data_IF_464310235743
#
_entry.id   IF_464310235743
#
_cell.length_a   1.000
_cell.length_b   1.000
_cell.length_c   1.000
_cell.angle_alpha   90.00
_cell.angle_beta   90.00
_cell.angle_gamma   90.00
#
_symmetry.space_group_name_H-M   'P 1'
#
loop_
_entity.id
_entity.type
_entity.pdbx_description
1 polymer ?
#
# COMPACT_ATOMS: atom_id res chain seq x y z
N UNK A 1 16.76 21.88 4.26
CA UNK A 1 15.08 20.90 4.33
C UNK A 1 13.76 21.88 4.35
N UNK A 2 12.98 21.97 4.04
CA UNK A 2 12.20 22.63 4.07
C UNK A 2 10.56 22.09 4.90
N UNK A 3 9.72 23.21 4.84
CA UNK A 3 8.38 22.21 5.78
C UNK A 3 8.12 21.27 5.21
N UNK A 4 7.53 21.28 4.11
CA UNK A 4 6.61 20.19 3.22
C UNK A 4 7.64 19.10 3.57
N UNK A 5 9.01 19.01 3.50
CA UNK A 5 10.31 18.12 3.40
C UNK A 5 9.92 17.30 4.82
N UNK A 6 9.80 18.09 5.84
CA UNK A 6 9.58 17.75 7.33
C UNK A 6 8.24 17.25 7.65
N UNK A 7 7.42 17.71 6.98
CA UNK A 7 6.37 17.14 6.98
C UNK A 7 6.32 15.89 5.68
N UNK A 8 6.61 15.61 5.05
CA UNK A 8 6.44 14.14 4.45
C UNK A 8 7.31 12.97 5.40
N UNK A 9 8.85 13.98 5.76
CA UNK A 9 9.36 12.77 6.80
C UNK A 9 8.67 12.26 7.49
N UNK A 10 7.59 13.38 8.52
CA UNK A 10 6.83 12.98 9.77
C UNK A 10 5.80 11.79 8.90
N UNK A 11 5.33 12.11 8.07
CA UNK A 11 4.00 11.17 7.72
C UNK A 11 4.60 9.68 7.17
N UNK A 12 5.85 9.67 6.43
CA UNK A 12 6.15 8.03 6.20
C UNK A 12 6.86 7.87 7.42
N UNK A 13 6.69 8.10 8.16
CA UNK A 13 6.67 7.29 9.73
C UNK A 13 5.32 6.69 10.06
N UNK A 14 4.03 7.27 9.44
CA UNK A 14 3.18 6.68 9.66
C UNK A 14 2.38 5.57 8.87
N UNK A 15 2.36 4.10 9.49
CA UNK A 15 1.94 3.27 8.64
C UNK A 15 0.72 2.99 8.13
N UNK A 16 -0.20 4.04 8.39
CA UNK A 16 -1.12 4.55 8.12
C UNK A 16 -1.65 5.20 6.71
N UNK A 17 -0.63 6.00 7.04
CA UNK A 17 0.22 7.16 5.26
C UNK A 17 0.72 6.33 4.38
N UNK A 18 1.39 5.17 4.66
CA UNK A 18 1.94 4.53 3.85
C UNK A 18 0.55 3.57 3.02
N UNK A 19 -0.57 3.13 3.88
CA UNK A 19 -1.25 2.05 2.81
C UNK A 19 -2.48 3.21 2.77
N UNK A 20 -2.66 4.05 2.86
CA UNK A 20 -3.22 5.72 2.16
C UNK A 20 -2.67 5.91 0.78
N UNK A 21 -0.91 6.16 0.63
CA UNK A 21 -0.51 6.49 -0.64
C UNK A 21 -0.60 4.95 -1.40
N UNK A 22 -0.56 3.82 -1.01
CA UNK A 22 -0.25 2.97 -1.30
C UNK A 22 -2.10 2.34 -2.09
N UNK A 23 -3.14 2.93 -1.72
CA UNK A 23 -4.54 3.09 -2.39
C UNK A 23 -4.56 4.09 -3.26
N UNK A 24 -4.19 5.31 -2.98
CA UNK A 24 -3.79 5.99 -4.07
C UNK A 24 -3.20 5.75 -5.47
N UNK A 25 -1.64 5.38 -5.11
CA UNK A 25 -1.20 4.86 -6.14
C UNK A 25 -1.70 3.94 -7.26
N UNK A 26 -2.70 2.96 -6.09
CA UNK A 26 -3.54 1.63 -7.02
C UNK A 26 -5.04 2.53 -7.88
N UNK A 27 -5.11 3.67 -7.25
CA UNK A 27 -6.01 4.44 -7.85
C UNK A 27 -5.87 5.59 -8.82
N UNK A 28 -4.79 5.83 -8.84
CA UNK A 28 -4.09 6.11 -9.38
C UNK A 28 -4.14 5.46 -11.10
N UNK A 29 -4.20 4.06 -10.92
CA UNK A 29 -3.65 3.02 -12.04
C UNK A 29 -2.39 2.87 -12.22
N UNK A 30 -1.46 3.35 -11.31
CA UNK A 30 -0.03 3.07 -12.04
C UNK A 30 0.21 1.85 -11.46
N UNK A 31 -0.41 0.84 -10.39
CA UNK A 31 -0.06 -0.03 -10.04
C UNK A 31 -1.61 -1.11 -10.62
N UNK A 32 -1.62 -1.79 -11.04
CA UNK A 32 -3.06 -2.61 -11.56
C UNK A 32 -3.44 -2.16 -12.83
N UNK A 33 -3.91 -2.14 -14.17
CA UNK A 33 -4.63 -1.97 -14.74
C UNK A 33 -6.19 -2.26 -14.18
N UNK A 34 -6.80 -1.12 -14.14
CA UNK A 34 -8.80 -0.79 -13.67
C UNK A 34 -9.11 -0.80 -15.09
N UNK A 35 -8.37 -0.73 -16.41
CA UNK A 35 -9.20 0.03 -17.26
C UNK A 35 -10.07 -1.39 -18.11
N UNK A 36 -11.00 -1.50 -17.96
CA UNK A 36 -12.24 -2.42 -18.86
C UNK A 36 -11.67 -2.74 -19.87
N UNK A 37 -11.98 -4.10 -20.41
CA UNK A 37 -11.03 -4.29 -21.72
C UNK A 37 -12.59 -3.69 -22.63
N UNK A 38 -13.48 -2.90 -22.63
CA UNK A 38 -14.44 -2.24 -23.45
C UNK A 38 -13.92 -1.47 -24.21
N UNK A 39 -13.84 -1.12 -25.03
CA UNK A 39 -13.18 0.13 -26.26
C UNK A 39 -13.96 1.35 -26.98
N UNK A 40 -14.47 1.68 -25.20
CA UNK A 40 -15.36 2.94 -25.45
C UNK A 40 -14.05 3.52 -24.60
N UNK A 41 -12.94 3.46 -24.38
CA UNK A 41 -12.04 4.20 -23.97
C UNK A 41 -11.33 5.53 -24.21
N UNK A 42 -11.14 5.66 -25.46
CA UNK A 42 -10.40 6.29 -26.27
C UNK A 42 -10.83 7.32 -26.03
N UNK A 43 -12.30 7.70 -24.74
CA UNK A 43 -12.52 9.80 -24.92
C UNK A 43 -12.09 9.98 -23.91
N UNK A 44 -11.61 9.08 -22.98
CA UNK A 44 -11.09 9.16 -21.21
C UNK A 44 -9.49 8.93 -21.32
N UNK A 45 -8.73 8.99 -22.07
CA UNK A 45 -7.60 8.84 -21.93
C UNK A 45 -7.09 9.82 -21.17
N UNK A 46 -7.10 11.28 -21.56
CA UNK A 46 -6.38 12.50 -20.66
C UNK A 46 -7.05 12.23 -19.45
N UNK A 47 -8.33 11.88 -18.63
CA UNK A 47 -8.60 11.64 -17.48
C UNK A 47 -7.71 10.61 -16.66
N UNK A 48 -7.60 9.24 -17.57
CA UNK A 48 -6.60 8.28 -17.14
C UNK A 48 -5.13 8.53 -17.09
N UNK A 49 -4.36 9.81 -17.89
CA UNK A 49 -3.54 10.24 -17.95
C UNK A 49 -3.23 11.23 -16.82
N UNK A 50 -4.37 11.91 -16.60
CA UNK A 50 -4.19 12.87 -15.38
C UNK A 50 -4.64 12.53 -14.07
N UNK A 51 -5.05 11.19 -13.94
CA UNK A 51 -4.91 10.31 -12.64
C UNK A 51 -3.77 9.58 -12.26
N UNK A 52 -3.20 9.12 -13.45
CA UNK A 52 -1.61 8.62 -13.51
C UNK A 52 -0.50 9.67 -12.72
N UNK A 53 -0.34 11.22 -13.61
CA UNK A 53 -0.06 12.13 -13.32
C UNK A 53 0.41 12.53 -11.46
N UNK A 54 -0.97 12.63 -11.37
CA UNK A 54 -1.13 12.76 -10.25
C UNK A 54 -0.65 12.13 -9.41
N UNK A 55 -1.12 10.54 -9.25
CA UNK A 55 -0.29 9.77 -8.50
C UNK A 55 0.58 10.19 -8.19
N UNK A 56 1.56 9.94 -9.67
CA UNK A 56 3.05 10.49 -9.61
C UNK A 56 3.41 11.33 -8.25
N UNK A 57 2.35 12.17 -8.70
CA UNK A 57 3.01 13.89 -8.30
C UNK A 57 3.12 13.29 -6.35
N UNK A 58 2.05 12.91 -6.05
CA UNK A 58 1.62 12.60 -4.75
C UNK A 58 2.83 11.62 -4.18
N UNK A 59 3.24 10.84 -4.87
CA UNK A 59 4.47 9.48 -4.65
C UNK A 59 5.73 10.58 -4.43
N UNK A 60 6.17 11.31 -5.45
CA UNK A 60 7.15 12.64 -5.44
C UNK A 60 7.25 13.46 -4.36
N UNK A 61 6.17 13.86 -3.99
CA UNK A 61 6.06 14.68 -2.93
C UNK A 61 5.79 14.02 -1.31
N UNK A 62 5.70 12.57 -1.54
CA UNK A 62 6.01 11.72 -0.19
C UNK A 62 7.37 11.70 -0.10
N UNK A 63 7.95 11.21 -1.33
CA UNK A 63 9.37 10.71 -1.91
C UNK A 63 10.39 12.09 -0.96
N UNK A 64 10.35 13.49 -1.31
CA UNK A 64 10.90 14.57 -0.46
C UNK A 64 10.58 14.29 0.87
N UNK A 65 10.25 13.38 1.61
CA UNK A 65 10.55 13.36 3.12
C UNK A 65 11.46 12.17 2.98
N UNK A 66 12.00 11.76 2.34
CA UNK A 66 13.24 10.62 2.64
C UNK A 66 14.76 11.02 2.81
N UNK A 67 15.44 10.12 3.59
CA UNK A 67 16.93 11.22 3.86
C UNK A 67 17.35 11.29 2.26
N UNK A 68 18.60 12.68 2.30
CA UNK A 68 19.20 13.03 1.43
C UNK A 68 19.80 11.81 0.08
N UNK A 69 20.64 11.06 0.82
CA UNK A 69 21.12 9.76 0.60
C UNK A 69 20.13 8.95 -0.63
N UNK A 70 19.21 8.93 0.00
CA UNK A 70 17.67 8.04 -1.07
C UNK A 70 17.34 8.63 -1.84
N UNK A 71 17.26 10.17 -1.88
CA UNK A 71 16.12 11.41 -2.67
C UNK A 71 17.43 11.31 -4.01
N UNK A 72 18.85 11.38 -3.52
CA UNK A 72 19.83 11.39 -4.50
C UNK A 72 19.77 9.99 -5.57
N UNK A 73 19.75 9.07 -4.75
CA UNK A 73 20.30 7.55 -5.38
C UNK A 73 18.38 7.13 -6.34
N UNK A 74 17.70 7.74 -5.59
CA UNK A 74 16.18 7.39 -6.75
C UNK A 74 15.84 8.16 -6.70
N UNK A 75 15.67 8.73 -7.95
CA UNK A 75 15.12 9.97 -8.46
C UNK A 75 13.34 9.61 -8.88
N UNK A 76 13.42 8.48 -8.76
CA UNK A 76 12.15 8.02 -9.39
C UNK A 76 10.97 7.38 -8.09
N UNK A 77 11.55 7.61 -7.11
CA UNK A 77 11.00 7.41 -5.89
C UNK A 77 10.08 5.97 -5.27
N UNK A 78 11.01 4.94 -6.15
CA UNK A 78 10.78 3.64 -6.06
C UNK A 78 10.93 2.90 -4.70
N UNK A 79 11.49 3.55 -3.76
CA UNK A 79 12.05 2.91 -2.68
C UNK A 79 10.56 3.30 -1.64
N UNK A 80 10.06 4.80 -2.00
CA UNK A 80 8.61 5.15 -1.23
C UNK A 80 7.83 4.35 -1.82
N UNK A 81 7.55 3.66 -3.01
CA UNK A 81 6.78 2.92 -3.57
C UNK A 81 6.72 1.80 -3.13
N UNK A 82 7.81 1.40 -2.73
CA UNK A 82 7.91 -0.01 -2.38
C UNK A 82 7.45 -0.06 -1.04
N UNK A 83 7.93 0.77 -0.23
CA UNK A 83 7.46 1.15 0.97
C UNK A 83 5.97 0.79 1.43
N UNK A 84 5.20 1.98 0.59
CA UNK A 84 3.55 1.97 0.31
C UNK A 84 3.26 0.62 -0.03
N UNK A 85 4.05 -0.16 -0.91
CA UNK A 85 3.26 -1.20 -1.21
C UNK A 85 3.61 -2.23 -0.21
N UNK A 86 4.41 -2.42 0.37
CA UNK A 86 5.15 -3.16 1.40
C UNK A 86 4.02 -3.40 2.59
N UNK A 87 3.84 -1.85 3.10
CA UNK A 87 2.97 -1.64 4.36
C UNK A 87 1.72 -2.21 3.85
N UNK A 88 1.09 -2.47 2.77
CA UNK A 88 -0.09 -2.84 2.29
C UNK A 88 -0.38 -4.22 2.47
N UNK A 89 0.87 -5.13 1.73
CA UNK A 89 0.67 -6.35 2.23
C UNK A 89 0.96 -7.31 3.50
N UNK A 90 1.43 -6.54 4.00
CA UNK A 90 2.16 -6.41 5.94
C UNK A 90 0.73 -6.27 6.53
N UNK A 91 0.13 -5.33 6.39
CA UNK A 91 -1.37 -4.50 6.89
C UNK A 91 -2.81 -5.82 6.72
N UNK A 92 -2.61 -6.62 5.85
CA UNK A 92 -3.27 -7.84 5.83
C UNK A 92 -2.95 -9.17 7.25
N UNK A 93 -3.15 -7.93 8.24
CA UNK A 93 -2.55 -8.90 9.12
C UNK A 93 -3.61 -10.30 9.34
N UNK A 94 -3.00 -11.33 9.07
CA UNK A 94 -3.48 -12.60 9.69
C UNK A 94 -4.79 -13.04 10.57
N UNK A 95 -5.59 -13.36 10.45
CA UNK A 95 -6.85 -13.43 11.06
C UNK A 95 -5.66 -13.91 12.57
N UNK A 96 -6.15 -12.74 13.85
CA UNK A 96 -6.00 -13.07 14.65
C UNK A 96 -6.97 -14.45 15.21
N UNK A 97 -6.17 -15.70 14.84
CA UNK A 97 -6.93 -17.03 15.20
C UNK A 97 -5.93 -17.19 16.10
N UNK A 98 -6.78 -16.73 17.53
CA UNK A 98 -6.70 -17.11 18.77
C UNK A 98 -6.40 -18.59 18.66
N UNK A 99 -5.14 -18.41 19.39
CA UNK A 99 -4.31 -19.86 20.29
C UNK A 99 -5.62 -21.01 19.99
N UNK A 100 -5.90 -21.84 19.28
CA UNK A 100 -6.81 -22.81 19.16
C UNK A 100 -6.00 -24.16 19.41
N UNK A 101 -6.02 -24.01 20.85
CA UNK A 101 -5.02 -25.23 22.12
C UNK A 101 -5.49 -26.40 20.96
N UNK A 102 -4.09 -26.85 21.02
CA UNK A 102 -4.02 -27.97 19.57
C UNK A 102 -4.74 -28.93 20.08
N UNK A 103 -5.34 -28.91 21.73
CA UNK A 103 -6.19 -30.07 22.80
C UNK A 103 -7.77 -30.49 22.25
N UNK A 104 -8.35 -29.60 21.39
CA UNK A 104 -9.56 -29.30 21.04
C UNK A 104 -10.45 -30.52 19.93
N UNK A 105 -9.80 -31.21 19.56
CA UNK A 105 -10.09 -32.36 18.73
C UNK A 105 -10.58 -33.90 19.23
N UNK A 106 -10.28 -33.78 20.34
CA UNK A 106 -10.94 -34.94 20.57
C UNK A 106 -12.19 -34.76 22.13
N UNK A 107 -12.38 -33.72 22.52
CA UNK A 107 -12.96 -33.35 23.66
C UNK A 107 -14.35 -33.74 23.44
N UNK A 108 -14.66 -34.23 22.31
CA UNK A 108 -16.42 -35.08 21.82
C UNK A 108 -16.35 -36.38 21.46
N UNK A 109 -15.50 -37.32 22.38
CA UNK A 109 -15.73 -38.45 22.42
C UNK A 109 -16.38 -38.95 23.46
N UNK A 110 -17.57 -39.42 23.63
CA UNK A 110 -17.77 -40.11 25.23
C UNK A 110 -16.64 -41.17 25.63
N UNK A 111 -16.32 -41.32 26.24
CA UNK A 111 -15.81 -42.43 27.14
C UNK A 111 -16.99 -43.38 27.56
N UNK A 112 -16.65 -44.77 26.09
CA UNK A 112 -17.54 -45.68 26.22
C UNK A 112 -16.36 -46.75 27.05
N UNK A 113 -16.96 -46.93 28.50
CA UNK A 113 -16.39 -47.78 29.15
C UNK A 113 -17.64 -48.28 30.48
N UNK A 114 -18.16 -49.45 29.27
CA UNK A 114 -19.11 -50.24 30.17
C UNK A 114 -19.58 -51.47 29.29
#
# INVERSE_FOLDING_TARGET
MTQEQRDAEHLLRQPEFLRFLSAAIHAAGIVGQQVGADGHLTRDLSFLEGRRSLGFELLHMAHAGQPEQIRASDTQALTTLTAALRQTLNSQDKPNERRRTRNDRYADIPDTDA
#
